data_IF_068987699298
#
_entry.id   IF_068987699298
#
_cell.length_a   1.000
_cell.length_b   1.000
_cell.length_c   1.000
_cell.angle_alpha   90.00
_cell.angle_beta   90.00
_cell.angle_gamma   90.00
#
_symmetry.space_group_name_H-M   'P 1'
#
loop_
_entity.id
_entity.type
_entity.pdbx_description
1 polymer ?
#
# COMPACT_ATOMS: atom_id res chain seq x y z
N UNK A 1 22.93 10.99 -10.20
CA UNK A 1 21.38 11.24 -10.41
C UNK A 1 20.39 10.31 -9.32
N UNK A 2 20.51 10.94 -8.39
CA UNK A 2 19.60 10.42 -7.17
C UNK A 2 17.99 11.16 -7.18
N UNK A 3 17.69 11.97 -7.99
CA UNK A 3 16.51 12.70 -7.64
C UNK A 3 15.49 11.90 -7.98
N UNK A 4 15.39 10.59 -8.60
CA UNK A 4 13.53 10.05 -9.07
C UNK A 4 13.56 8.54 -8.40
N UNK A 5 14.22 8.55 -7.27
CA UNK A 5 14.00 6.91 -6.83
C UNK A 5 12.42 7.44 -5.56
N UNK A 6 11.56 6.85 -6.33
CA UNK A 6 10.46 6.19 -5.64
C UNK A 6 10.22 5.43 -4.70
N UNK A 7 9.53 5.35 -3.69
CA UNK A 7 9.36 3.87 -2.57
C UNK A 7 8.66 2.77 -4.18
N UNK A 8 9.08 1.63 -3.61
CA UNK A 8 8.69 0.43 -4.61
C UNK A 8 7.79 0.31 -3.36
N UNK A 9 6.21 -0.20 -3.90
CA UNK A 9 5.63 -0.98 -2.96
C UNK A 9 5.02 -2.54 -3.71
N UNK A 10 4.67 -3.62 -3.39
CA UNK A 10 5.47 -3.80 -2.43
C UNK A 10 6.90 -3.83 -2.14
N UNK A 11 7.28 -3.91 -1.02
CA UNK A 11 8.93 -4.16 -1.12
C UNK A 11 8.99 -4.63 0.58
N UNK A 12 9.78 -6.45 -0.02
CA UNK A 12 10.38 -7.21 1.09
C UNK A 12 11.40 -6.38 2.24
N UNK A 13 11.32 -6.30 3.47
CA UNK A 13 12.19 -5.93 4.58
C UNK A 13 12.05 -7.03 5.79
N UNK A 14 13.32 -8.06 5.97
CA UNK A 14 13.19 -8.98 6.42
C UNK A 14 12.10 -10.32 5.77
N UNK A 15 11.26 -11.11 6.19
CA UNK A 15 10.78 -12.24 5.68
C UNK A 15 9.17 -11.36 5.54
N UNK A 16 8.92 -10.19 5.57
CA UNK A 16 7.79 -9.14 5.05
C UNK A 16 7.81 -9.05 4.04
N UNK A 17 6.47 -8.48 3.67
CA UNK A 17 6.20 -7.72 2.45
C UNK A 17 5.31 -6.42 3.05
N UNK A 18 5.53 -5.61 2.91
CA UNK A 18 4.93 -4.48 3.14
C UNK A 18 4.50 -3.39 1.80
N UNK A 19 2.96 -3.14 1.99
CA UNK A 19 2.27 -2.46 0.62
C UNK A 19 2.46 -0.87 1.11
N UNK A 20 3.06 -0.15 2.10
CA UNK A 20 3.03 0.97 2.53
C UNK A 20 4.34 1.45 3.22
N UNK A 21 4.28 2.66 3.39
CA UNK A 21 5.33 3.03 4.32
C UNK A 21 5.55 2.44 5.66
N UNK A 22 6.63 2.50 6.58
CA UNK A 22 6.87 1.54 7.84
C UNK A 22 7.38 2.40 8.78
N UNK A 23 7.39 2.10 9.89
CA UNK A 23 8.20 3.02 10.88
C UNK A 23 9.09 2.05 11.49
N UNK A 24 9.13 0.59 11.35
CA UNK A 24 10.11 -0.24 11.89
C UNK A 24 11.44 0.21 12.15
N UNK A 25 12.22 0.11 12.78
CA UNK A 25 13.51 0.65 13.85
C UNK A 25 13.44 2.68 12.96
N UNK A 26 12.76 3.38 12.86
CA UNK A 26 12.24 4.37 12.97
C UNK A 26 11.49 5.56 14.00
N UNK A 27 12.00 6.47 14.20
CA UNK A 27 10.45 7.43 14.58
C UNK A 27 10.10 8.30 13.05
N UNK A 28 10.23 7.82 11.46
CA UNK A 28 9.62 8.86 10.82
C UNK A 28 9.09 7.38 9.66
N UNK A 29 8.06 7.27 9.02
CA UNK A 29 8.12 6.49 8.02
C UNK A 29 8.65 6.36 6.78
N UNK A 30 9.12 5.13 6.27
CA UNK A 30 10.20 5.12 5.48
C UNK A 30 9.95 3.68 4.74
N UNK A 31 10.60 4.03 3.40
CA UNK A 31 9.99 2.59 2.29
C UNK A 31 11.42 2.40 1.59
N UNK A 32 11.56 1.09 0.89
CA UNK A 32 12.42 0.92 0.17
C UNK A 32 12.42 1.36 -1.11
N UNK A 33 13.40 1.45 -1.51
CA UNK A 33 13.67 1.94 -3.46
C UNK A 33 14.04 0.70 -4.34
N UNK A 34 14.21 -0.53 -3.43
CA UNK A 34 13.82 -2.01 -3.59
C UNK A 34 13.22 -2.92 -3.75
N UNK A 35 12.45 -3.89 -4.33
CA UNK A 35 11.89 -4.63 -4.39
C UNK A 35 12.01 -5.71 -3.23
N UNK A 36 13.36 -5.95 -3.39
CA UNK A 36 13.98 -6.69 -2.20
C UNK A 36 14.86 -5.68 -1.17
N UNK A 37 14.46 -5.47 0.16
CA UNK A 37 15.74 -4.69 1.07
C UNK A 37 16.99 -4.94 1.14
N UNK A 38 17.76 -3.60 0.13
CA UNK A 38 19.18 -3.71 -0.01
C UNK A 38 19.96 -2.87 0.71
N UNK A 39 19.21 -2.03 1.73
CA UNK A 39 19.65 -1.17 2.15
C UNK A 39 19.65 0.36 1.89
N UNK A 40 19.12 0.55 0.41
CA UNK A 40 18.62 1.56 -0.44
C UNK A 40 17.19 2.23 0.36
N UNK A 41 17.08 2.86 1.11
CA UNK A 41 15.19 3.78 1.50
C UNK A 41 15.83 5.19 1.97
N UNK A 42 14.19 5.56 1.88
CA UNK A 42 14.54 6.53 2.41
C UNK A 42 13.19 7.36 3.13
N UNK A 43 13.10 8.62 3.42
CA UNK A 43 11.67 8.93 4.50
C UNK A 43 10.27 8.81 3.38
N UNK A 44 9.29 8.96 3.89
CA UNK A 44 8.21 8.92 2.95
C UNK A 44 7.33 10.44 2.89
N UNK A 45 7.25 10.60 2.23
CA UNK A 45 6.70 11.89 1.93
C UNK A 45 4.61 11.49 1.41
N UNK A 46 4.09 12.99 1.55
CA UNK A 46 2.76 12.63 1.24
C UNK A 46 2.60 12.45 -0.22
N UNK A 47 3.68 12.02 -1.27
CA UNK A 47 3.95 11.98 -2.77
C UNK A 47 3.88 9.90 -2.25
N UNK A 48 4.33 9.42 -1.26
CA UNK A 48 4.51 8.07 -1.17
C UNK A 48 3.01 7.27 -0.58
N UNK A 49 1.71 7.69 -1.21
CA UNK A 49 0.51 6.79 -0.38
C UNK A 49 0.89 5.42 -1.16
N UNK A 50 0.44 4.27 -0.31
CA UNK A 50 -0.33 3.02 -1.12
C UNK A 50 -0.70 3.46 -1.88
N UNK A 51 -0.75 2.37 -3.26
CA UNK A 51 -1.86 2.47 -4.23
C UNK A 51 -2.69 1.09 -4.37
N UNK A 52 -3.77 1.29 -4.55
CA UNK A 52 -5.19 0.27 -4.89
C UNK A 52 -4.40 -0.96 -6.00
N UNK A 53 -4.52 -1.98 -5.72
CA UNK A 53 -4.43 -2.57 -6.83
C UNK A 53 -5.91 -3.06 -7.51
N UNK A 54 -6.11 -3.04 -8.44
CA UNK A 54 -7.32 -3.28 -9.35
C UNK A 54 -6.94 -4.19 -10.58
N UNK A 55 -7.85 -5.31 -10.69
CA UNK A 55 -8.93 -5.48 -9.93
C UNK A 55 -8.64 -6.08 -8.33
N UNK A 56 -9.09 -6.30 -7.47
CA UNK A 56 -9.11 -6.64 -6.02
C UNK A 56 -10.22 -8.03 -6.01
N UNK A 57 -10.03 -9.14 -5.54
CA UNK A 57 -11.01 -9.66 -4.45
C UNK A 57 -11.42 -9.25 -3.40
N UNK A 58 -13.04 -9.22 -2.94
CA UNK A 58 -13.26 -9.26 -1.36
C UNK A 58 -14.58 -10.22 -1.84
N UNK A 59 -14.84 -10.61 -0.36
CA UNK A 59 -16.39 -11.32 -0.36
C UNK A 59 -16.55 -11.93 -1.68
N UNK A 60 -15.18 -12.71 -2.54
CA UNK A 60 -15.27 -13.77 -3.64
C UNK A 60 -16.23 -12.80 -4.73
N UNK A 61 -15.90 -11.33 -4.53
CA UNK A 61 -16.37 -10.15 -5.76
C UNK A 61 -15.43 -9.49 -6.18
N UNK A 62 -15.26 -8.95 -7.61
CA UNK A 62 -14.32 -8.75 -8.03
C UNK A 62 -14.54 -7.06 -8.07
N UNK A 63 -13.80 -6.35 -7.50
CA UNK A 63 -13.88 -4.50 -7.48
C UNK A 63 -12.60 -3.75 -8.26
N UNK A 64 -13.10 -3.09 -8.80
CA UNK A 64 -12.27 -2.48 -10.18
C UNK A 64 -11.99 -0.62 -9.61
N UNK A 65 -12.58 -0.05 -8.46
CA UNK A 65 -12.74 0.55 -7.74
C UNK A 65 -12.82 0.48 -6.45
N UNK A 66 -12.72 1.39 -6.23
CA UNK A 66 -12.85 1.76 -4.48
C UNK A 66 -14.49 1.54 -4.55
N UNK A 67 -14.44 1.12 -3.02
CA UNK A 67 -15.95 0.47 -3.04
C UNK A 67 -16.17 0.68 -1.48
N UNK A 68 -17.60 0.96 -1.25
CA UNK A 68 -18.16 1.08 0.40
C UNK A 68 -18.80 -0.08 1.21
N UNK A 69 -18.34 -1.46 0.17
CA UNK A 69 -18.92 -2.30 0.67
C UNK A 69 -18.28 -2.75 2.36
N UNK A 70 -19.02 -3.07 3.07
CA UNK A 70 -18.45 -3.59 4.86
C UNK A 70 -17.74 -2.47 5.24
N UNK A 71 -18.01 -1.20 4.94
CA UNK A 71 -17.26 0.09 5.82
C UNK A 71 -17.94 0.73 6.45
N UNK A 72 -18.03 1.03 7.78
CA UNK A 72 -19.02 1.54 8.44
C UNK A 72 -18.90 3.18 8.18
N UNK A 73 -19.52 3.99 8.50
CA UNK A 73 -19.51 5.19 8.08
C UNK A 73 -19.19 5.91 6.58
N UNK A 74 -19.52 5.22 5.59
CA UNK A 74 -19.93 5.54 4.24
C UNK A 74 -18.79 6.03 3.58
N UNK A 75 -17.24 5.38 4.25
CA UNK A 75 -15.96 5.47 3.70
C UNK A 75 -15.83 5.01 2.55
N UNK A 76 -14.90 5.28 1.62
CA UNK A 76 -14.47 4.43 0.54
C UNK A 76 -13.43 4.00 0.39
N UNK A 77 -12.68 2.41 0.43
CA UNK A 77 -11.69 1.77 0.73
C UNK A 77 -11.53 0.92 -0.77
N UNK A 78 -10.03 0.17 -1.09
CA UNK A 78 -9.67 -0.56 -1.98
C UNK A 78 -8.42 -1.23 -1.37
N UNK A 79 -8.75 -2.28 -1.94
CA UNK A 79 -7.42 -3.45 -1.74
C UNK A 79 -5.77 -2.79 -1.78
N UNK A 80 -4.80 -3.25 -1.12
CA UNK A 80 -3.20 -3.01 -1.79
C UNK A 80 -3.12 -4.12 -2.63
N UNK A 81 -3.87 -5.59 -2.06
CA UNK A 81 -3.59 -6.80 -3.12
C UNK A 81 -4.53 -7.20 -3.99
N UNK A 82 -3.94 -8.32 -5.26
CA UNK A 82 -5.10 -9.09 -5.41
C UNK A 82 -5.80 -9.64 -4.76
N UNK A 83 -5.98 -10.19 -3.46
CA UNK A 83 -7.22 -11.13 -2.87
C UNK A 83 -7.20 -10.19 -1.66
N UNK A 84 -7.97 -9.44 -1.30
CA UNK A 84 -8.02 -8.83 -0.30
C UNK A 84 -8.55 -10.17 1.01
N UNK A 85 -9.25 -11.25 0.56
CA UNK A 85 -10.26 -12.32 1.22
C UNK A 85 -9.08 -13.08 1.96
N UNK A 86 -7.48 -13.25 1.12
CA UNK A 86 -6.46 -13.89 2.01
C UNK A 86 -5.23 -12.58 2.81
N UNK A 87 -5.23 -11.40 2.09
CA UNK A 87 -4.13 -10.47 2.70
C UNK A 87 -4.52 -9.50 3.52
N UNK A 88 -5.89 -9.44 3.49
CA UNK A 88 -6.44 -8.25 4.32
C UNK A 88 -5.67 -6.76 3.97
N UNK A 89 -5.04 -6.96 3.22
CA UNK A 89 -4.43 -5.41 3.25
C UNK A 89 -5.23 -4.25 2.57
N UNK A 90 -5.82 -3.00 2.68
CA UNK A 90 -6.16 -2.22 2.37
C UNK A 90 -6.02 -0.46 2.84
N UNK A 91 -6.18 0.57 1.75
CA UNK A 91 -6.55 1.54 2.14
C UNK A 91 -7.80 2.24 2.27
N UNK A 92 -8.12 3.76 2.85
CA UNK A 92 -9.18 4.07 2.91
C UNK A 92 -9.08 5.08 1.08
N UNK A 93 -9.67 5.35 0.39
CA UNK A 93 -9.55 5.76 -0.80
C UNK A 93 -9.72 7.65 -0.57
N UNK A 94 -9.09 8.43 -1.19
CA UNK A 94 -9.19 9.85 -0.92
C UNK A 94 -10.96 10.23 -1.66
N UNK A 95 -11.14 11.41 -1.27
CA UNK A 95 -12.44 11.78 -1.80
C UNK A 95 -12.54 12.03 -3.88
N UNK A 96 -11.14 12.21 -3.83
CA UNK A 96 -10.62 12.15 -5.35
C UNK A 96 -9.87 10.95 -5.97
N UNK A 97 -10.58 9.80 -5.35
CA UNK A 97 -9.94 8.28 -6.16
C UNK A 97 -11.00 7.63 -6.55
#
# INVERSE_FOLDING_TARGET
DFVNSTCVFPFMYGDLIYYNCISIHSDYDWCSLDKKFQGRWRYCTGHDPPKCTFPFLFRKKLFHKCTKEGYVLNRSWCSLTKNYDEDGKWKNCSPHE
#
